data_IF_250363891303
#
_entry.id   IF_250363891303
#
_cell.length_a   1.000
_cell.length_b   1.000
_cell.length_c   1.000
_cell.angle_alpha   90.00
_cell.angle_beta   90.00
_cell.angle_gamma   90.00
#
_symmetry.space_group_name_H-M   'P 1'
#
loop_
_entity.id
_entity.type
_entity.pdbx_description
1 polymer ?
#
# COMPACT_ATOMS: atom_id res chain seq x y z
N UNK A 1 9.08 16.63 -11.49
CA UNK A 1 8.53 16.03 -10.16
C UNK A 1 8.54 14.47 -10.76
N UNK A 2 9.08 13.99 -9.21
CA UNK A 2 8.70 12.11 -9.79
C UNK A 2 7.59 11.90 -8.68
N UNK A 3 6.72 11.39 -8.91
CA UNK A 3 5.65 11.22 -8.27
C UNK A 3 6.58 9.21 -7.53
N UNK A 4 5.56 9.37 -6.44
CA UNK A 4 5.76 8.19 -4.94
C UNK A 4 4.90 7.37 -5.16
N UNK A 5 4.71 5.85 -5.50
CA UNK A 5 3.19 5.20 -5.33
C UNK A 5 3.62 4.19 -3.83
N UNK A 6 2.87 4.19 -3.15
CA UNK A 6 3.33 3.23 -2.24
C UNK A 6 2.29 1.96 -2.27
N UNK A 7 2.79 0.16 -2.24
CA UNK A 7 1.79 -0.60 -2.38
C UNK A 7 1.87 -1.00 -0.43
N UNK A 8 1.04 -1.57 0.00
CA UNK A 8 0.88 -2.12 1.66
C UNK A 8 0.52 -3.36 1.17
N UNK A 9 0.77 -4.36 1.87
CA UNK A 9 0.72 -6.19 1.39
C UNK A 9 0.54 -6.50 2.84
N UNK A 10 -0.72 -7.71 3.27
CA UNK A 10 -0.90 -8.07 4.30
C UNK A 10 -0.90 -9.75 4.19
N UNK A 11 -0.58 -9.93 3.28
CA UNK A 11 0.08 -11.81 2.84
C UNK A 11 -0.05 -12.29 3.75
N UNK A 12 -0.24 -13.26 3.92
CA UNK A 12 0.16 -14.42 5.21
C UNK A 12 0.90 -15.24 4.66
N UNK A 13 1.11 -16.01 3.43
CA UNK A 13 1.97 -17.23 2.97
C UNK A 13 3.39 -16.77 2.47
N UNK A 14 4.19 -17.62 2.35
CA UNK A 14 5.28 -17.12 1.54
C UNK A 14 5.52 -18.46 0.19
N UNK A 15 5.57 -17.90 -0.73
CA UNK A 15 5.53 -16.49 -1.60
C UNK A 15 4.31 -15.68 -1.03
N UNK A 16 3.73 -14.53 -0.89
CA UNK A 16 2.52 -13.77 -0.77
C UNK A 16 1.90 -13.65 -2.08
N UNK A 17 1.02 -13.73 -2.23
CA UNK A 17 -0.14 -13.86 -3.30
C UNK A 17 0.02 -12.30 -3.70
N UNK A 18 -0.92 -11.50 -2.19
CA UNK A 18 -0.82 -9.97 -2.25
C UNK A 18 0.15 -9.45 -2.54
N UNK A 19 1.59 -9.51 -2.29
CA UNK A 19 2.75 -8.67 -2.76
C UNK A 19 2.85 -8.98 -4.19
N UNK A 20 2.58 -10.18 -4.62
CA UNK A 20 2.97 -10.41 -5.88
C UNK A 20 1.70 -9.42 -6.94
N UNK A 21 0.74 -9.44 -6.23
CA UNK A 21 -0.05 -8.74 -6.92
C UNK A 21 0.20 -7.03 -6.90
N UNK A 22 0.41 -6.99 -5.43
CA UNK A 22 1.07 -5.17 -5.33
C UNK A 22 1.89 -5.03 -6.34
N UNK A 23 2.75 -5.77 -6.45
CA UNK A 23 4.12 -5.28 -7.72
C UNK A 23 3.44 -5.50 -8.90
N UNK A 24 2.65 -6.44 -9.22
CA UNK A 24 2.32 -5.87 -10.40
C UNK A 24 1.26 -5.15 -11.42
N UNK A 25 0.89 -4.25 -9.86
CA UNK A 25 0.08 -3.13 -10.19
C UNK A 25 0.82 -2.29 -10.31
N UNK A 26 1.37 -1.97 -8.72
CA UNK A 26 3.05 -0.66 -8.96
C UNK A 26 3.55 -0.49 -10.22
N UNK A 27 3.71 -2.27 -11.23
CA UNK A 27 4.17 -2.03 -12.13
C UNK A 27 3.60 -1.15 -13.11
N UNK A 28 2.45 -1.59 -13.35
CA UNK A 28 1.35 -1.12 -14.60
C UNK A 28 1.22 0.24 -14.18
N UNK A 29 0.88 0.99 -12.98
CA UNK A 29 0.76 2.09 -12.56
C UNK A 29 1.76 2.86 -13.13
N UNK A 30 3.16 2.53 -12.78
CA UNK A 30 4.33 3.06 -13.43
C UNK A 30 4.59 3.80 -14.35
N UNK A 31 4.19 2.28 -14.99
CA UNK A 31 4.31 2.20 -16.76
C UNK A 31 3.41 3.21 -17.36
N UNK A 32 2.10 3.53 -17.28
CA UNK A 32 1.05 4.15 -17.41
C UNK A 32 1.38 5.23 -17.07
N UNK A 33 2.06 5.70 -15.60
CA UNK A 33 2.42 7.21 -15.63
C UNK A 33 3.61 7.79 -16.53
N UNK A 34 4.59 7.40 -16.72
CA UNK A 34 5.74 7.09 -17.94
C UNK A 34 5.09 7.29 -19.11
N UNK A 35 4.29 6.70 -19.71
CA UNK A 35 3.49 7.49 -21.15
C UNK A 35 2.88 8.42 -21.37
N UNK A 36 2.65 9.28 -19.81
CA UNK A 36 1.77 10.38 -19.99
C UNK A 36 3.11 11.38 -19.41
N UNK A 37 4.48 10.86 -19.83
CA UNK A 37 5.92 11.74 -19.75
C UNK A 37 6.01 12.11 -17.83
N UNK A 38 5.66 11.22 -17.33
CA UNK A 38 5.87 11.77 -15.53
C UNK A 38 6.46 10.32 -14.96
N UNK A 39 7.44 10.24 -14.70
CA UNK A 39 8.66 9.39 -13.59
C UNK A 39 7.55 8.91 -12.31
N UNK A 40 7.81 8.17 -11.92
CA UNK A 40 7.46 7.39 -10.44
C UNK A 40 7.97 6.62 -10.32
N UNK A 41 8.28 6.50 -8.98
CA UNK A 41 9.16 5.87 -7.75
C UNK A 41 8.06 4.74 -7.11
N UNK A 42 8.18 3.57 -7.21
CA UNK A 42 6.92 2.26 -6.72
C UNK A 42 7.89 1.95 -5.76
N UNK A 43 6.71 1.39 -4.60
CA UNK A 43 7.47 0.44 -3.38
C UNK A 43 6.61 -0.33 -2.98
N UNK A 44 6.76 -1.23 -2.40
CA UNK A 44 5.46 -2.16 -1.25
C UNK A 44 6.16 -2.32 -0.03
N UNK A 45 5.59 -2.03 0.96
CA UNK A 45 5.49 -2.44 2.19
C UNK A 45 4.72 -3.43 2.53
N UNK A 46 5.69 -4.49 3.71
CA UNK A 46 4.75 -5.55 3.63
C UNK A 46 4.28 -5.60 5.15
N UNK A 47 3.16 -5.81 5.84
CA UNK A 47 2.76 -5.51 6.77
C UNK A 47 3.36 -6.88 7.83
N UNK A 48 3.30 -8.25 7.47
CA UNK A 48 3.84 -9.12 7.76
C UNK A 48 5.13 -8.53 9.21
N UNK A 49 6.39 -8.15 7.99
CA UNK A 49 6.97 -7.84 9.21
C UNK A 49 7.05 -6.96 10.48
N UNK A 50 5.96 -6.31 10.51
CA UNK A 50 5.46 -4.64 11.03
C UNK A 50 4.35 -5.34 12.08
N UNK A 51 3.59 -6.65 11.57
CA UNK A 51 1.88 -7.43 12.39
C UNK A 51 2.27 -7.39 14.12
N UNK A 52 3.61 -7.52 14.63
CA UNK A 52 4.13 -7.22 16.25
C UNK A 52 3.70 -5.86 16.68
N UNK A 53 4.47 -4.94 15.82
CA UNK A 53 4.73 -3.65 16.05
C UNK A 53 3.26 -3.23 15.87
N UNK A 54 2.09 -3.44 14.84
CA UNK A 54 1.26 -2.65 14.69
C UNK A 54 0.38 -3.38 16.21
N UNK A 55 0.34 -4.41 16.84
CA UNK A 55 -0.11 -4.84 17.96
C UNK A 55 0.07 -3.90 19.01
N UNK A 56 1.19 -3.82 19.45
CA UNK A 56 2.11 -3.41 20.36
C UNK A 56 1.77 -1.89 20.15
N UNK A 57 1.61 -0.92 19.02
CA UNK A 57 0.99 0.41 19.09
C UNK A 57 -0.60 0.36 19.49
N UNK A 58 -1.16 -0.65 19.03
CA UNK A 58 -2.65 -0.54 19.17
C UNK A 58 -3.11 -0.43 20.78
N UNK A 59 -1.81 -1.26 21.40
CA UNK A 59 -2.37 -1.33 22.76
C UNK A 59 -1.27 -0.27 24.13
N UNK A 60 -0.10 0.01 23.74
CA UNK A 60 0.49 1.40 24.03
C UNK A 60 0.26 2.65 23.73
N UNK A 61 -0.31 2.82 22.20
CA UNK A 61 -0.51 3.72 21.17
C UNK A 61 1.09 5.11 21.33
N UNK A 62 1.96 3.90 20.82
CA UNK A 62 3.55 4.18 20.84
C UNK A 62 4.00 3.10 19.71
N UNK A 63 3.89 4.16 18.42
CA UNK A 63 4.74 3.05 17.17
C UNK A 63 5.97 3.33 17.59
N UNK A 64 6.24 2.18 16.69
CA UNK A 64 8.09 1.51 16.83
C UNK A 64 8.54 2.35 15.35
N UNK A 65 9.65 2.82 15.71
CA UNK A 65 10.82 3.33 14.50
C UNK A 65 10.42 2.85 13.23
N UNK A 66 10.51 1.44 12.98
CA UNK A 66 10.37 0.75 11.59
C UNK A 66 8.33 1.01 11.32
N UNK A 67 7.65 1.30 12.49
CA UNK A 67 6.33 2.24 12.29
C UNK A 67 6.13 3.43 11.81
N UNK A 68 6.94 4.09 12.51
CA UNK A 68 6.89 5.37 11.82
C UNK A 68 7.39 5.94 10.61
N UNK A 69 8.27 4.89 10.35
CA UNK A 69 9.28 5.06 8.79
C UNK A 69 8.25 4.39 8.04
N UNK A 70 7.28 3.40 8.21
CA UNK A 70 6.36 3.05 7.39
C UNK A 70 5.17 4.10 7.38
N UNK A 71 5.19 4.57 7.89
CA UNK A 71 4.18 6.31 8.40
C UNK A 71 4.05 7.09 7.59
N UNK A 72 5.03 7.19 7.42
CA UNK A 72 6.23 8.58 7.22
C UNK A 72 5.86 8.55 5.68
N UNK A 73 6.68 7.29 5.06
CA UNK A 73 6.63 7.04 3.82
C UNK A 73 5.18 6.89 3.32
N UNK A 74 4.28 6.91 3.54
CA UNK A 74 2.64 6.60 2.69
C UNK A 74 2.58 7.73 2.94
N UNK A 75 2.52 8.55 4.10
CA UNK A 75 1.74 10.02 4.46
C UNK A 75 2.17 10.80 3.47
N UNK A 76 3.93 10.73 2.83
CA UNK A 76 4.70 11.64 1.92
C UNK A 76 4.56 10.85 0.74
N UNK A 77 3.69 9.63 0.27
CA UNK A 77 3.09 9.37 -1.07
C UNK A 77 2.22 10.17 -1.96
N UNK A 78 2.69 9.63 -3.58
CA UNK A 78 1.42 10.77 -3.91
C UNK A 78 0.37 9.88 -4.54
N UNK A 79 0.56 8.75 -3.94
CA UNK A 79 -0.84 7.16 -4.38
C UNK A 79 -0.36 6.19 -2.79
N UNK A 80 -1.62 5.46 -2.65
CA UNK A 80 -1.49 4.47 -2.00
C UNK A 80 -2.30 3.15 -2.54
N UNK A 81 -1.87 2.34 -2.92
CA UNK A 81 -2.53 0.90 -2.93
C UNK A 81 -2.47 -0.18 -2.08
N UNK A 82 -3.66 -0.74 -1.32
CA UNK A 82 -4.03 -1.66 -0.71
C UNK A 82 -3.79 -2.32 -1.09
N UNK A 83 -3.38 -3.95 -0.94
CA UNK A 83 -3.22 -5.14 -1.95
C UNK A 83 -3.58 -6.07 -0.22
N UNK A 84 -4.46 -6.60 0.13
CA UNK A 84 -4.73 -7.51 1.21
C UNK A 84 -5.99 -8.04 1.42
N UNK A 85 -6.68 -9.38 1.86
CA UNK A 85 -7.69 -10.31 1.92
C UNK A 85 -8.65 -9.64 2.83
N UNK A 86 -10.02 -9.16 2.02
CA UNK A 86 -10.77 -8.30 2.39
C UNK A 86 -10.90 -8.83 3.99
N UNK A 87 -10.59 -9.93 4.75
CA UNK A 87 -11.23 -9.81 6.34
C UNK A 87 -10.42 -9.11 6.77
N UNK A 88 -9.14 -8.99 6.43
CA UNK A 88 -8.33 -8.52 7.80
C UNK A 88 -7.55 -6.99 7.74
N UNK A 89 -7.75 -6.19 6.45
CA UNK A 89 -7.51 -4.68 6.56
C UNK A 89 -9.27 -4.02 6.94
N UNK A 90 -10.34 -4.28 6.98
CA UNK A 90 -11.58 -3.63 6.75
C UNK A 90 -11.30 -2.09 7.45
N UNK A 91 -10.87 -2.89 8.86
CA UNK A 91 -10.76 -1.39 9.71
C UNK A 91 -9.94 -0.03 9.25
N UNK A 92 -8.94 -0.63 8.40
CA UNK A 92 -7.54 0.75 7.91
C UNK A 92 -8.70 1.46 6.12
N UNK A 93 -9.62 0.83 6.44
CA UNK A 93 -10.63 1.08 4.80
C UNK A 93 -11.57 2.13 5.11
N UNK A 94 -11.98 1.90 6.83
CA UNK A 94 -13.68 2.40 7.20
C UNK A 94 -13.34 4.39 7.58
N UNK A 95 -11.45 4.37 7.20
CA UNK A 95 -11.37 6.00 7.30
C UNK A 95 -10.54 6.54 6.16
N UNK A 96 -11.00 6.23 4.96
CA UNK A 96 -10.29 6.47 3.84
C UNK A 96 -11.75 7.07 3.22
N UNK A 97 -11.43 8.27 2.47
CA UNK A 97 -12.49 8.95 1.52
C UNK A 97 -12.63 7.66 0.23
N UNK A 98 -14.03 7.74 0.36
CA UNK A 98 -14.50 6.50 -0.64
C UNK A 98 -14.15 6.44 -2.09
N UNK A 99 -14.41 8.52 -2.42
CA UNK A 99 -14.12 8.93 -3.85
C UNK A 99 -12.57 8.85 -3.92
N UNK A 100 -11.90 9.27 -3.04
CA UNK A 100 -10.36 8.66 -3.42
C UNK A 100 -9.89 7.21 -3.23
N UNK A 101 -10.36 6.45 -3.63
CA UNK A 101 -9.94 5.00 -3.79
C UNK A 101 -10.82 4.12 -5.27
N UNK A 102 -9.96 4.18 -5.73
CA UNK A 102 -10.12 3.92 -6.94
C UNK A 102 -10.85 2.48 -7.25
N UNK A 103 -11.67 1.36 -7.84
CA UNK A 103 -12.02 0.19 -7.96
C UNK A 103 -10.86 -0.53 -8.35
N UNK A 104 -10.97 -1.85 -7.89
CA UNK A 104 -10.03 -2.24 -9.03
C UNK A 104 -9.95 -3.14 -10.36
N UNK A 105 -11.57 -3.32 -10.08
CA UNK A 105 -12.09 -3.37 -11.53
C UNK A 105 -11.90 -2.60 -12.43
N UNK A 106 -11.77 -1.47 -12.24
CA UNK A 106 -11.54 0.25 -13.15
C UNK A 106 -10.03 -0.33 -13.32
N UNK A 107 -9.22 -0.23 -12.50
CA UNK A 107 -7.62 -0.62 -12.60
C UNK A 107 -7.34 -1.83 -14.07
N UNK A 108 -8.54 -2.51 -13.99
CA UNK A 108 -8.01 -3.62 -15.18
C UNK A 108 -8.59 -3.70 -16.49
N UNK A 109 -9.40 -2.50 -16.06
CA UNK A 109 -10.39 -2.24 -17.70
C UNK A 109 -9.59 -1.11 -18.35
N UNK A 110 -8.50 -0.58 -18.31
CA UNK A 110 -7.70 0.25 -19.32
C UNK A 110 -6.73 0.01 -19.86
#
# INVERSE_FOLDING_TARGET
MTYRIIAVSGGTGDPSNSTALAERILAAAREQLRLGGVDAEVEVIELSPLAHDLVDMTLTGIASEALETAFDRIRTSHGLVVAAQPAETRSVFDDLDPEAVTPFDQLLGA
#
